data_IF_376126572056
#
_entry.id   IF_376126572056
#
_cell.length_a   1.000
_cell.length_b   1.000
_cell.length_c   1.000
_cell.angle_alpha   90.00
_cell.angle_beta   90.00
_cell.angle_gamma   90.00
#
_symmetry.space_group_name_H-M   'P 1'
#
loop_
_entity.id
_entity.type
_entity.pdbx_description
1 polymer ?
#
# COMPACT_ATOMS: atom_id res chain seq x y z
N UNK A 1 53.88 -39.70 1.98
CA UNK A 1 52.60 -38.58 2.21
C UNK A 1 51.82 -38.00 1.63
N UNK A 2 50.83 -38.88 0.51
CA UNK A 2 50.21 -38.31 -0.42
C UNK A 2 49.18 -38.80 -0.42
N UNK A 3 48.20 -39.14 0.13
CA UNK A 3 46.93 -39.79 -0.18
C UNK A 3 45.95 -39.21 1.08
N UNK A 4 45.56 -37.82 0.88
CA UNK A 4 44.87 -37.21 1.84
C UNK A 4 44.18 -35.86 1.05
N UNK A 5 44.66 -35.37 0.06
CA UNK A 5 44.15 -34.23 -1.13
C UNK A 5 43.19 -34.20 -1.68
N UNK A 6 42.77 -35.83 -2.03
CA UNK A 6 41.66 -36.31 -3.13
C UNK A 6 39.81 -35.91 -2.77
N UNK A 7 39.69 -36.50 -1.61
CA UNK A 7 38.28 -36.63 -0.50
C UNK A 7 38.05 -35.02 -0.21
N UNK A 8 38.75 -34.22 -0.18
CA UNK A 8 37.96 -32.88 0.27
C UNK A 8 37.84 -32.09 -1.69
N UNK A 9 38.78 -32.30 -2.58
CA UNK A 9 37.94 -31.94 -3.98
C UNK A 9 37.01 -32.56 -4.01
N UNK A 10 37.17 -33.83 -3.93
CA UNK A 10 35.42 -35.13 -4.50
C UNK A 10 34.36 -34.26 -3.71
N UNK A 11 34.54 -34.34 -2.59
CA UNK A 11 33.26 -33.79 -1.56
C UNK A 11 32.95 -32.15 -2.08
N UNK A 12 33.92 -31.62 -2.57
CA UNK A 12 33.60 -29.57 -2.52
C UNK A 12 32.79 -30.05 -3.81
N UNK A 13 33.35 -31.04 -5.22
CA UNK A 13 32.81 -31.05 -6.37
C UNK A 13 31.09 -31.72 -6.45
N UNK A 14 30.85 -32.53 -5.56
CA UNK A 14 29.74 -32.87 -5.44
C UNK A 14 28.87 -32.52 -4.62
N UNK A 15 29.33 -31.38 -3.61
CA UNK A 15 28.50 -30.28 -2.90
C UNK A 15 28.35 -29.36 -4.08
N UNK A 16 29.26 -28.63 -4.70
CA UNK A 16 28.52 -28.01 -6.17
C UNK A 16 28.10 -28.13 -6.74
N UNK A 17 27.71 -29.51 -7.65
CA UNK A 17 27.02 -30.37 -8.33
C UNK A 17 25.51 -30.62 -7.80
N UNK A 18 25.23 -30.61 -6.78
CA UNK A 18 24.31 -30.62 -5.79
C UNK A 18 23.51 -29.46 -5.92
N UNK A 19 24.20 -28.46 -5.10
CA UNK A 19 23.66 -27.33 -5.19
C UNK A 19 23.46 -26.48 -6.61
N UNK A 20 24.11 -26.61 -7.66
CA UNK A 20 23.33 -26.65 -9.02
C UNK A 20 22.21 -27.29 -9.39
N UNK A 21 22.05 -28.29 -9.03
CA UNK A 21 20.65 -29.14 -9.08
C UNK A 21 19.40 -28.74 -8.30
N UNK A 22 20.21 -28.27 -6.76
CA UNK A 22 19.28 -27.49 -5.96
C UNK A 22 18.72 -26.16 -6.45
N UNK A 23 19.80 -25.56 -7.16
CA UNK A 23 19.21 -23.99 -7.77
C UNK A 23 18.12 -24.28 -8.84
N UNK A 24 19.00 -24.68 -9.76
CA UNK A 24 17.94 -25.48 -11.23
C UNK A 24 16.32 -25.81 -10.96
N UNK A 25 16.86 -26.98 -9.64
CA UNK A 25 15.23 -27.24 -9.30
C UNK A 25 14.37 -26.01 -8.30
N UNK A 26 14.94 -25.48 -7.99
CA UNK A 26 14.57 -24.08 -7.34
C UNK A 26 13.94 -23.32 -8.38
N UNK A 27 14.49 -22.68 -9.49
CA UNK A 27 14.27 -21.96 -10.56
C UNK A 27 13.21 -23.03 -11.48
N UNK A 28 13.27 -24.18 -11.84
CA UNK A 28 12.25 -25.11 -12.76
C UNK A 28 10.89 -25.02 -11.55
N UNK A 29 10.91 -25.17 -10.27
CA UNK A 29 9.75 -24.82 -9.52
C UNK A 29 9.17 -23.21 -9.45
N UNK A 30 10.22 -22.35 -9.50
CA UNK A 30 9.50 -21.24 -9.28
C UNK A 30 8.68 -20.91 -10.71
N UNK A 31 9.53 -21.71 -12.04
CA UNK A 31 8.87 -21.59 -13.34
C UNK A 31 7.38 -22.32 -13.62
N UNK A 32 7.59 -23.41 -12.84
CA UNK A 32 6.09 -24.38 -13.21
C UNK A 32 5.45 -23.65 -12.36
N UNK A 33 5.50 -22.77 -10.91
CA UNK A 33 4.55 -22.33 -10.54
C UNK A 33 3.92 -20.73 -11.27
N UNK A 34 4.79 -20.21 -11.88
CA UNK A 34 4.60 -18.93 -12.80
C UNK A 34 3.43 -19.79 -13.83
N UNK A 35 3.41 -20.86 -14.59
CA UNK A 35 2.39 -21.92 -15.74
C UNK A 35 1.50 -21.63 -14.81
N UNK A 36 1.70 -22.61 -13.43
CA UNK A 36 0.13 -22.84 -12.79
C UNK A 36 -0.46 -21.53 -12.25
N UNK A 37 -0.02 -20.51 -11.83
CA UNK A 37 -0.25 -19.56 -11.95
C UNK A 37 -1.43 -19.00 -12.75
N UNK A 38 -0.95 -18.71 -13.97
CA UNK A 38 -1.65 -18.24 -15.11
C UNK A 38 -2.78 -19.46 -15.57
N UNK A 39 -2.84 -20.17 -15.30
CA UNK A 39 -3.92 -21.20 -15.56
C UNK A 39 -5.15 -21.31 -14.53
N UNK A 40 -4.95 -20.77 -13.25
CA UNK A 40 -5.63 -20.46 -12.24
C UNK A 40 -6.70 -19.25 -12.67
N UNK A 41 -5.53 -18.39 -13.37
CA UNK A 41 -6.63 -16.99 -14.02
C UNK A 41 -8.47 -17.41 -14.74
N UNK A 42 -8.38 -18.28 -15.24
CA UNK A 42 -9.42 -18.60 -16.20
C UNK A 42 -10.53 -19.09 -15.44
N UNK A 43 -10.35 -20.34 -14.30
CA UNK A 43 -11.57 -20.55 -13.64
C UNK A 43 -12.44 -19.81 -12.50
N UNK A 44 -11.38 -18.53 -11.87
CA UNK A 44 -12.03 -17.82 -10.55
C UNK A 44 -12.89 -16.61 -11.05
N UNK A 45 -12.81 -16.68 -12.02
CA UNK A 45 -14.16 -15.43 -12.92
C UNK A 45 -15.41 -15.93 -13.13
N UNK A 46 -15.59 -16.83 -12.49
CA UNK A 46 -17.57 -17.38 -12.27
C UNK A 46 -18.18 -16.98 -10.62
N UNK A 47 -17.32 -17.10 -9.52
CA UNK A 47 -18.27 -16.98 -8.24
C UNK A 47 -18.14 -15.48 -7.48
N UNK A 48 -18.83 -14.70 -8.19
CA UNK A 48 -19.22 -13.13 -7.74
C UNK A 48 -20.70 -13.13 -6.85
N UNK A 49 -20.58 -14.09 -6.16
CA UNK A 49 -22.50 -14.12 -5.61
C UNK A 49 -22.35 -14.69 -4.44
N UNK A 50 -21.51 -13.50 -3.67
CA UNK A 50 -22.19 -13.15 -2.46
C UNK A 50 -22.00 -11.45 -1.68
N UNK A 51 -22.20 -10.19 -2.44
CA UNK A 51 -21.84 -9.56 -2.05
C UNK A 51 -23.17 -8.42 -1.76
N UNK A 52 -24.88 -9.38 -2.16
CA UNK A 52 -25.72 -8.62 -2.31
C UNK A 52 -26.21 -8.56 -0.56
N UNK A 53 -25.70 -9.58 0.13
CA UNK A 53 -26.30 -9.71 1.77
C UNK A 53 -25.85 -8.71 2.47
N UNK A 54 -24.68 -8.01 2.53
CA UNK A 54 -24.40 -6.82 3.16
C UNK A 54 -24.98 -5.55 3.01
N UNK A 55 -24.97 -5.28 1.98
CA UNK A 55 -25.25 -3.43 1.25
C UNK A 55 -26.57 -3.63 2.29
N UNK A 56 -27.78 -4.75 2.46
CA UNK A 56 -28.49 -4.50 2.61
C UNK A 56 -28.76 -4.43 4.28
N UNK A 57 -27.97 -4.83 4.73
CA UNK A 57 -28.21 -4.05 6.35
C UNK A 57 -27.44 -2.51 6.89
N UNK A 58 -26.71 -2.25 5.65
CA UNK A 58 -25.70 -0.72 5.69
C UNK A 58 -27.52 0.04 5.25
N UNK A 59 -27.76 -0.22 4.16
CA UNK A 59 -28.95 0.07 3.73
C UNK A 59 -29.50 0.44 5.07
N UNK A 60 -30.63 -0.25 5.52
CA UNK A 60 -31.11 -0.49 5.97
C UNK A 60 -30.85 0.69 8.06
N UNK A 61 -29.16 0.00 7.73
CA UNK A 61 -29.02 1.47 9.01
C UNK A 61 -28.95 2.46 8.92
N UNK A 62 -28.45 3.42 7.87
CA UNK A 62 -28.74 4.02 6.91
C UNK A 62 -30.06 5.24 7.02
N UNK A 63 -30.95 3.92 6.48
CA UNK A 63 -32.81 4.46 6.88
C UNK A 63 -32.97 4.87 8.25
N UNK A 64 -32.62 3.56 9.31
CA UNK A 64 -33.03 4.10 10.52
C UNK A 64 -32.11 5.65 11.21
N UNK A 65 -31.16 5.51 10.85
CA UNK A 65 -30.60 7.21 10.83
C UNK A 65 -31.51 7.66 10.73
N UNK A 66 -31.31 7.89 9.28
CA UNK A 66 -32.80 9.04 8.60
C UNK A 66 -33.65 9.44 9.02
N UNK A 67 -34.49 8.30 9.53
CA UNK A 67 -35.72 8.26 9.88
C UNK A 67 -35.69 9.16 11.67
N UNK A 68 -34.97 8.71 12.44
CA UNK A 68 -34.55 9.65 13.49
C UNK A 68 -34.43 10.68 13.44
N UNK A 69 -33.25 11.41 12.46
CA UNK A 69 -32.88 12.98 12.72
C UNK A 69 -34.57 13.43 12.07
N UNK A 70 -35.22 12.74 10.98
CA UNK A 70 -36.37 13.10 10.85
C UNK A 70 -37.60 13.55 11.89
N UNK A 71 -37.36 12.71 12.71
CA UNK A 71 -37.93 12.71 13.96
C UNK A 71 -37.65 13.45 15.19
N UNK A 72 -36.47 13.69 15.16
CA UNK A 72 -36.16 14.32 16.24
C UNK A 72 -35.62 15.81 15.73
N UNK A 73 -34.96 16.41 14.82
CA UNK A 73 -34.31 17.63 14.73
C UNK A 73 -35.47 18.36 14.56
N UNK A 74 -35.27 19.71 14.88
CA UNK A 74 -36.41 20.36 15.04
C UNK A 74 -36.69 21.09 13.40
N UNK A 75 -38.01 21.14 13.27
CA UNK A 75 -38.75 21.77 12.01
C UNK A 75 -37.73 23.52 11.83
N UNK A 76 -37.29 23.96 10.23
CA UNK A 76 -36.81 24.52 10.24
C UNK A 76 -37.38 25.55 10.48
N UNK A 77 -36.73 27.08 10.94
CA UNK A 77 -37.78 28.17 11.56
C UNK A 77 -37.75 29.35 10.31
N UNK A 78 -37.00 29.04 9.26
CA UNK A 78 -36.53 30.27 8.47
C UNK A 78 -37.71 30.39 7.54
N UNK A 79 -37.88 31.54 7.00
CA UNK A 79 -38.92 31.95 6.05
C UNK A 79 -38.46 32.04 4.40
N UNK A 80 -39.43 30.95 4.33
CA UNK A 80 -39.11 31.04 2.90
C UNK A 80 -39.34 29.79 2.04
N UNK A 81 -39.66 29.60 0.69
CA UNK A 81 -40.41 27.97 0.65
C UNK A 81 -38.81 27.23 0.64
N UNK A 82 -38.96 25.98 1.00
CA UNK A 82 -37.27 25.19 1.32
C UNK A 82 -38.50 23.77 1.07
N UNK A 83 -37.68 22.82 0.79
CA UNK A 83 -37.39 20.89 0.43
C UNK A 83 -37.51 20.42 1.82
N UNK A 84 -38.57 19.74 2.34
CA UNK A 84 -38.34 18.64 3.37
C UNK A 84 -37.29 17.79 3.64
N UNK A 85 -37.06 17.49 4.54
CA UNK A 85 -36.38 16.09 4.86
C UNK A 85 -36.82 15.33 4.52
N UNK A 86 -36.17 14.68 3.65
CA UNK A 86 -36.27 13.29 2.54
C UNK A 86 -35.50 11.92 2.97
N UNK A 87 -36.25 10.77 3.13
CA UNK A 87 -35.25 9.52 2.76
C UNK A 87 -35.59 9.40 1.26
N UNK A 88 -34.35 9.35 -0.08
CA UNK A 88 -34.91 8.65 -1.29
C UNK A 88 -34.69 7.89 -1.38
N UNK A 89 -34.61 6.44 -0.62
CA UNK A 89 -33.88 5.27 -0.42
C UNK A 89 -32.97 5.06 -0.49
N UNK A 90 -31.64 6.14 -0.88
CA UNK A 90 -30.20 5.45 -0.52
C UNK A 90 -29.44 6.31 0.81
N UNK A 91 -30.12 7.72 0.55
CA UNK A 91 -29.35 8.84 1.17
C UNK A 91 -30.55 9.67 2.13
N UNK A 92 -30.21 10.02 3.18
CA UNK A 92 -30.78 11.28 3.90
C UNK A 92 -30.53 12.32 3.50
N UNK A 93 -31.73 12.69 3.17
CA UNK A 93 -31.98 14.62 2.46
C UNK A 93 -32.12 15.73 3.45
N UNK A 94 -31.28 16.31 4.05
CA UNK A 94 -31.43 17.37 4.77
C UNK A 94 -32.95 18.52 4.18
N UNK A 95 -33.05 19.37 5.07
CA UNK A 95 -34.17 20.90 4.73
C UNK A 95 -33.30 21.53 3.84
N UNK A 96 -33.52 21.70 2.72
CA UNK A 96 -32.61 22.63 1.48
C UNK A 96 -33.54 24.07 1.19
N UNK A 97 -33.13 24.70 0.78
CA UNK A 97 -33.38 25.94 0.20
C UNK A 97 -33.58 25.64 -1.83
N UNK A 98 -34.21 26.31 -2.19
CA UNK A 98 -34.64 25.65 -3.73
C UNK A 98 -32.94 25.81 -4.06
N UNK A 99 -32.68 25.11 -5.31
CA UNK A 99 -31.55 24.95 -5.90
C UNK A 99 -30.67 23.13 -6.06
N UNK A 100 -29.75 23.47 -6.51
CA UNK A 100 -29.05 21.65 -7.00
C UNK A 100 -28.36 21.37 -4.93
N UNK A 101 -28.75 20.48 -4.25
CA UNK A 101 -28.63 20.06 -3.39
C UNK A 101 -27.60 19.00 -3.81
N UNK A 102 -26.24 19.14 -3.03
CA UNK A 102 -25.32 17.72 -3.25
C UNK A 102 -24.58 16.86 -2.19
N UNK A 103 -24.80 15.73 -2.32
CA UNK A 103 -24.35 14.66 -1.12
C UNK A 103 -23.16 13.59 -1.77
N UNK A 104 -22.09 13.31 -0.91
CA UNK A 104 -21.29 12.37 -1.44
C UNK A 104 -22.38 10.59 -1.91
N UNK A 105 -21.12 10.52 -2.49
CA UNK A 105 -22.03 8.96 -2.67
C UNK A 105 -22.30 7.87 -1.81
N UNK A 106 -23.00 6.98 -1.87
CA UNK A 106 -23.16 5.86 -0.43
C UNK A 106 -21.89 5.09 -0.92
N UNK A 107 -21.22 4.39 0.20
CA UNK A 107 -20.26 3.51 0.23
C UNK A 107 -21.29 2.03 0.48
N UNK A 108 -21.81 1.70 0.24
CA UNK A 108 -22.92 0.61 0.49
C UNK A 108 -22.55 -0.34 -1.07
N UNK A 109 -22.95 0.38 -2.25
CA UNK A 109 -22.77 -0.13 -3.16
C UNK A 109 -21.46 -0.57 -4.05
N UNK A 110 -20.97 -1.00 -4.27
CA UNK A 110 -19.63 -2.03 -5.10
C UNK A 110 -19.37 -1.38 -6.29
N UNK A 111 -20.18 -1.08 -6.85
CA UNK A 111 -20.21 -0.34 -8.18
C UNK A 111 -20.53 1.34 -7.72
N UNK A 112 -20.72 1.84 -6.91
CA UNK A 112 -20.57 3.49 -6.88
C UNK A 112 -19.06 3.64 -6.49
N UNK A 113 -18.51 4.95 -6.83
CA UNK A 113 -17.44 5.74 -6.36
C UNK A 113 -17.85 6.28 -5.03
N UNK A 114 -17.37 6.54 -3.54
CA UNK A 114 -17.97 7.28 -2.57
C UNK A 114 -17.22 8.34 -2.61
N UNK A 115 -16.19 8.87 -3.71
CA UNK A 115 -15.49 10.14 -3.65
C UNK A 115 -16.30 10.73 -4.62
N UNK A 116 -17.27 10.89 -5.55
CA UNK A 116 -18.72 11.62 -6.69
C UNK A 116 -19.15 11.71 -5.44
N UNK A 117 -20.35 12.68 -6.67
CA UNK A 117 -21.07 13.37 -5.47
C UNK A 117 -22.58 13.31 -5.95
N UNK A 118 -23.82 12.81 -5.45
CA UNK A 118 -25.07 12.74 -5.56
C UNK A 118 -25.90 14.31 -5.62
N UNK A 119 -26.43 14.41 -6.88
CA UNK A 119 -27.37 15.80 -6.88
C UNK A 119 -28.54 15.62 -6.96
N UNK A 120 -29.11 16.27 -6.16
CA UNK A 120 -30.87 16.01 -5.80
C UNK A 120 -31.34 17.48 -5.77
N UNK A 121 -32.51 18.14 -6.55
CA UNK A 121 -32.83 19.45 -7.07
C UNK A 121 -33.85 19.53 -6.15
N UNK A 122 -34.33 21.02 -5.59
CA UNK A 122 -35.29 21.19 -4.83
C UNK A 122 -35.68 22.36 -5.83
N UNK A 123 -36.66 22.39 -6.12
CA UNK A 123 -37.35 23.72 -7.21
C UNK A 123 -38.05 24.64 -6.39
N UNK A 124 -37.92 26.16 -6.97
CA UNK A 124 -38.52 27.06 -6.29
C UNK A 124 -40.08 26.89 -5.58
N UNK A 125 -40.47 26.09 -5.88
CA UNK A 125 -42.52 25.83 -4.99
C UNK A 125 -42.20 25.09 -4.04
N UNK A 126 -40.80 25.09 -3.63
CA UNK A 126 -40.45 23.88 -2.07
C UNK A 126 -40.82 22.90 -2.03
N UNK A 127 -41.16 21.94 -3.61
CA UNK A 127 -41.09 20.82 -3.54
C UNK A 127 -39.68 19.85 -4.28
N UNK A 128 -39.44 18.82 -4.21
CA UNK A 128 -38.14 18.20 -4.45
C UNK A 128 -38.18 17.84 -5.93
N UNK A 129 -37.36 17.86 -6.95
CA UNK A 129 -37.84 17.98 -8.12
C UNK A 129 -38.13 16.62 -8.56
N UNK A 130 -39.55 16.06 -9.47
CA UNK A 130 -40.20 14.95 -9.62
C UNK A 130 -39.29 14.72 -11.26
N UNK A 131 -39.24 13.07 -11.77
CA UNK A 131 -38.61 12.97 -13.17
C UNK A 131 -39.72 12.91 -14.07
N UNK A 132 -39.74 13.65 -15.38
CA UNK A 132 -40.32 14.20 -16.30
C UNK A 132 -41.38 12.81 -16.84
N UNK A 133 -40.59 11.74 -16.29
CA UNK A 133 -41.12 10.32 -17.06
C UNK A 133 -41.99 9.38 -15.88
N UNK A 134 -41.48 9.26 -15.19
CA UNK A 134 -42.00 8.60 -13.64
C UNK A 134 -42.51 9.80 -12.31
N UNK A 135 -42.81 10.73 -12.76
CA UNK A 135 -43.44 11.81 -12.12
C UNK A 135 -43.12 10.89 -10.60
N UNK A 136 -41.84 10.56 -9.74
CA UNK A 136 -41.46 10.32 -8.92
C UNK A 136 -39.91 11.71 -8.37
N UNK A 137 -40.51 11.85 -7.50
CA UNK A 137 -39.38 11.84 -6.70
C UNK A 137 -37.88 11.76 -7.01
N UNK A 138 -37.26 12.38 -7.62
CA UNK A 138 -35.81 11.30 -8.56
C UNK A 138 -34.60 12.64 -7.99
N UNK A 139 -33.64 11.53 -7.87
CA UNK A 139 -32.00 12.06 -7.49
C UNK A 139 -31.14 11.66 -8.64
N UNK A 140 -30.48 12.64 -9.12
CA UNK A 140 -28.94 11.95 -9.57
C UNK A 140 -28.08 11.36 -9.09
N UNK A 141 -28.06 10.30 -9.56
CA UNK A 141 -26.99 8.96 -9.15
C UNK A 141 -25.99 8.63 -10.40
N UNK A 142 -26.22 9.16 -11.24
CA UNK A 142 -25.32 8.84 -12.53
C UNK A 142 -23.76 9.10 -12.47
N UNK A 143 -23.30 10.25 -11.61
CA UNK A 143 -21.82 10.31 -11.31
C UNK A 143 -21.26 9.57 -10.56
N UNK A 144 -22.00 8.65 -9.78
CA UNK A 144 -21.58 7.65 -8.85
C UNK A 144 -21.05 6.39 -9.10
N UNK A 145 -21.74 5.84 -11.11
CA UNK A 145 -21.41 4.78 -11.10
C UNK A 145 -20.33 5.57 -12.61
N UNK A 146 -20.35 6.26 -13.18
CA UNK A 146 -19.67 6.75 -14.56
C UNK A 146 -18.54 6.51 -14.78
N UNK A 147 -17.32 6.14 -13.89
CA UNK A 147 -15.99 5.63 -13.98
C UNK A 147 -15.98 4.57 -12.89
N UNK A 148 -16.68 4.11 -11.99
CA UNK A 148 -16.47 2.95 -11.19
C UNK A 148 -15.67 1.65 -12.33
N UNK A 149 -16.45 1.61 -13.40
CA UNK A 149 -15.87 0.53 -14.35
C UNK A 149 -14.78 0.17 -14.43
N UNK A 150 -14.06 1.41 -14.71
CA UNK A 150 -12.62 1.67 -15.59
C UNK A 150 -11.72 1.65 -14.50
N UNK A 151 -11.97 2.17 -12.97
CA UNK A 151 -11.14 1.81 -11.86
C UNK A 151 -11.02 1.17 -11.12
N UNK A 152 -12.18 0.18 -11.42
CA UNK A 152 -12.39 -1.06 -10.78
C UNK A 152 -11.44 -2.09 -11.59
N UNK A 153 -11.18 -1.96 -13.19
CA UNK A 153 -10.59 -2.63 -13.79
C UNK A 153 -8.88 -2.15 -14.09
N UNK A 154 -8.58 -1.14 -13.61
CA UNK A 154 -7.56 -0.46 -13.39
C UNK A 154 -6.69 -1.23 -12.34
N UNK A 155 -7.61 -0.95 -10.92
CA UNK A 155 -7.18 -1.44 -9.80
C UNK A 155 -7.02 -2.92 -9.56
N UNK A 156 -7.71 -3.84 -10.32
CA UNK A 156 -7.49 -5.43 -10.38
C UNK A 156 -6.20 -5.74 -11.64
N UNK A 157 -6.12 -4.55 -11.98
CA UNK A 157 -4.67 -4.90 -13.19
C UNK A 157 -3.72 -4.62 -12.09
N UNK A 158 -3.30 -3.57 -11.53
CA UNK A 158 -2.48 -3.14 -10.72
C UNK A 158 -2.24 -4.54 -9.71
N UNK A 159 -3.48 -5.01 -9.03
CA UNK A 159 -3.28 -5.83 -8.23
C UNK A 159 -2.82 -7.51 -8.24
N UNK A 160 -2.80 -7.72 -9.39
CA UNK A 160 -2.38 -8.69 -9.94
C UNK A 160 -1.13 -8.22 -10.33
N UNK A 161 -0.85 -7.20 -11.18
CA UNK A 161 0.87 -7.15 -11.22
C UNK A 161 1.68 -7.10 -10.31
N UNK A 162 1.19 -6.05 -8.73
CA UNK A 162 1.82 -6.18 -7.73
C UNK A 162 1.82 -8.36 -7.29
N UNK A 163 1.14 -8.61 -7.31
CA UNK A 163 1.11 -9.98 -6.77
C UNK A 163 2.33 -10.92 -7.57
N UNK A 164 2.14 -10.77 -9.19
CA UNK A 164 3.17 -11.52 -9.53
C UNK A 164 4.50 -10.84 -9.64
N UNK A 165 4.50 -9.46 -9.37
CA UNK A 165 5.68 -9.09 -9.15
C UNK A 165 6.69 -9.24 -7.71
N UNK A 166 5.60 -9.18 -6.87
CA UNK A 166 6.32 -9.25 -5.28
C UNK A 166 6.76 -11.29 -5.44
N UNK A 167 5.80 -11.93 -5.90
CA UNK A 167 5.90 -13.22 -6.06
C UNK A 167 7.57 -13.56 -6.70
N UNK A 168 7.58 -12.86 -7.77
CA UNK A 168 9.33 -13.31 -8.60
C UNK A 168 10.05 -12.96 -7.61
N UNK A 169 10.25 -11.13 -7.65
CA UNK A 169 11.06 -10.73 -6.21
C UNK A 169 11.31 -11.86 -5.69
N UNK A 170 10.57 -12.64 -4.27
CA UNK A 170 10.63 -13.22 -3.65
C UNK A 170 11.54 -14.33 -3.41
N UNK A 171 11.19 -15.13 -5.02
CA UNK A 171 11.87 -16.01 -5.45
C UNK A 171 13.40 -16.04 -5.70
N UNK A 172 13.73 -15.02 -6.58
CA UNK A 172 14.68 -14.28 -6.89
C UNK A 172 16.03 -14.28 -5.75
N UNK A 173 15.20 -13.12 -4.94
CA UNK A 173 15.89 -12.86 -3.97
C UNK A 173 16.21 -14.13 -2.33
N UNK A 174 15.22 -14.78 -2.46
CA UNK A 174 15.58 -15.94 -1.68
C UNK A 174 16.96 -16.86 -2.56
N UNK A 175 17.22 -17.22 -3.80
CA UNK A 175 18.08 -17.51 -4.39
C UNK A 175 19.15 -16.92 -4.48
N UNK A 176 19.21 -15.58 -4.45
CA UNK A 176 20.21 -14.93 -4.21
C UNK A 176 20.68 -14.97 -2.59
N UNK A 177 20.16 -15.32 -2.19
CA UNK A 177 20.18 -15.46 -0.14
C UNK A 177 20.64 -16.67 0.02
N UNK A 178 20.34 -17.78 -0.32
CA UNK A 178 20.93 -18.93 -0.63
C UNK A 178 22.21 -18.90 -1.42
N UNK A 179 22.51 -18.74 -1.91
CA UNK A 179 24.18 -18.38 -2.75
C UNK A 179 25.44 -17.83 -1.96
N UNK A 180 24.77 -16.40 -1.71
CA UNK A 180 25.43 -16.05 -0.30
C UNK A 180 25.78 -16.35 0.49
N UNK A 181 25.06 -17.38 1.40
CA UNK A 181 24.82 -17.69 2.09
C UNK A 181 25.73 -19.31 2.54
N UNK A 182 25.72 -19.89 1.34
CA UNK A 182 26.80 -21.07 0.99
C UNK A 182 28.15 -20.57 1.02
N UNK A 183 28.22 -19.89 -0.20
CA UNK A 183 29.54 -19.80 -0.24
C UNK A 183 30.01 -18.94 1.07
N UNK A 184 30.47 -19.12 1.79
CA UNK A 184 31.00 -18.56 2.85
C UNK A 184 32.27 -17.70 2.25
N UNK A 185 33.17 -18.54 1.47
CA UNK A 185 34.30 -17.96 0.95
C UNK A 185 34.30 -16.02 0.87
N UNK A 186 32.71 -15.74 0.28
CA UNK A 186 32.13 -14.84 -0.28
C UNK A 186 32.02 -13.60 0.84
N UNK A 187 32.15 -14.17 1.86
CA UNK A 187 31.29 -13.57 2.93
C UNK A 187 32.08 -12.49 3.45
N UNK A 188 31.84 -11.63 2.52
CA UNK A 188 32.56 -10.40 3.65
C UNK A 188 31.94 -9.43 4.26
N UNK A 189 31.85 -8.63 5.16
CA UNK A 189 31.49 -7.15 5.87
C UNK A 189 30.25 -6.80 4.60
N UNK A 190 30.67 -6.46 3.82
CA UNK A 190 29.66 -6.04 2.43
C UNK A 190 28.66 -7.25 2.32
N UNK A 191 29.18 -8.21 1.92
CA UNK A 191 28.23 -9.03 1.92
C UNK A 191 27.02 -9.27 3.13
N UNK A 192 27.48 -9.17 4.20
CA UNK A 192 26.85 -9.64 5.50
C UNK A 192 25.15 -8.28 5.00
N UNK A 193 25.78 -7.07 5.02
CA UNK A 193 24.71 -6.01 5.02
C UNK A 193 23.47 -6.22 4.01
N UNK A 194 24.40 -6.46 2.82
CA UNK A 194 23.12 -7.39 1.81
C UNK A 194 22.73 -8.60 1.87
N UNK A 195 22.84 -9.22 2.53
CA UNK A 195 22.15 -10.53 3.39
C UNK A 195 20.86 -9.88 3.71
N UNK A 196 20.96 -8.79 5.03
CA UNK A 196 20.16 -7.99 5.62
C UNK A 196 18.66 -7.33 4.90
N UNK A 197 20.01 -6.35 3.74
CA UNK A 197 18.73 -5.77 3.01
C UNK A 197 17.73 -6.84 2.11
N UNK A 198 18.29 -8.13 1.60
CA UNK A 198 17.79 -9.03 1.12
C UNK A 198 16.48 -9.45 1.80
N UNK A 199 16.91 -9.64 3.10
CA UNK A 199 16.13 -10.59 3.67
C UNK A 199 15.04 -9.49 4.34
N UNK A 200 15.11 -7.86 4.32
CA UNK A 200 14.29 -6.61 4.33
C UNK A 200 13.20 -6.78 3.42
N UNK A 201 13.82 -7.16 1.87
CA UNK A 201 12.66 -6.95 0.91
C UNK A 201 11.48 -8.10 0.92
N UNK A 202 12.66 -9.59 0.84
CA UNK A 202 11.40 -10.62 1.29
C UNK A 202 10.64 -10.81 2.82
N UNK A 203 10.93 -10.12 3.68
CA UNK A 203 9.72 -9.68 4.28
C UNK A 203 8.61 -8.98 4.37
N UNK A 204 9.26 -7.59 3.31
CA UNK A 204 8.11 -6.39 3.00
C UNK A 204 7.35 -7.09 2.03
N UNK A 205 8.07 -8.26 0.83
CA UNK A 205 6.72 -8.93 -0.40
C UNK A 205 6.07 -9.03 0.42
N UNK A 206 6.31 -10.05 1.25
CA UNK A 206 5.71 -11.29 2.12
C UNK A 206 4.26 -10.63 3.01
N UNK A 207 4.78 -9.56 3.79
CA UNK A 207 4.24 -9.06 4.15
C UNK A 207 2.68 -7.78 3.34
N UNK A 208 3.25 -7.49 2.37
CA UNK A 208 2.76 -6.72 1.20
C UNK A 208 1.69 -7.45 0.98
N UNK A 209 2.06 -8.71 0.55
CA UNK A 209 1.21 -9.49 -0.08
C UNK A 209 -0.16 -9.76 0.29
N UNK A 210 0.20 -10.09 2.08
CA UNK A 210 -0.45 -10.58 2.77
C UNK A 210 -1.78 -8.87 3.32
N UNK A 211 -1.32 -8.50 3.04
CA UNK A 211 -2.00 -7.06 3.10
C UNK A 211 -2.79 -6.83 2.52
N UNK A 212 -2.23 -7.12 0.71
CA UNK A 212 -3.01 -7.07 -0.33
C UNK A 212 -4.35 -8.03 -0.72
N UNK A 213 -3.72 -9.57 -0.42
CA UNK A 213 -4.44 -10.61 -0.16
C UNK A 213 -5.97 -10.03 0.72
N UNK A 214 -5.84 -9.25 1.89
CA UNK A 214 -6.49 -9.58 2.91
C UNK A 214 -7.36 -8.21 2.34
N UNK A 215 -6.95 -7.50 1.85
CA UNK A 215 -7.88 -5.94 1.08
C UNK A 215 -8.61 -6.62 0.20
N UNK A 216 -8.26 -7.12 -1.23
CA UNK A 216 -9.32 -7.61 -2.04
C UNK A 216 -10.29 -8.87 -2.08
N UNK A 217 -9.50 -9.83 -0.91
CA UNK A 217 -10.50 -10.61 -0.73
C UNK A 217 -11.05 -10.79 0.00
N UNK A 218 -11.09 -9.89 0.96
CA UNK A 218 -12.35 -10.17 2.33
C UNK A 218 -12.68 -8.77 2.71
N UNK A 219 -12.90 -7.64 1.71
CA UNK A 219 -13.33 -6.63 2.35
C UNK A 219 -14.42 -6.04 3.24
N UNK A 220 -14.99 -7.27 3.47
CA UNK A 220 -15.70 -7.21 4.72
C UNK A 220 -16.30 -8.38 5.52
N UNK A 221 -15.63 -9.53 5.45
CA UNK A 221 -16.10 -10.91 5.98
C UNK A 221 -15.15 -11.06 7.53
N UNK A 222 -13.98 -10.77 7.27
CA UNK A 222 -12.96 -10.65 8.45
C UNK A 222 -12.89 -9.72 9.43
N UNK A 223 -13.36 -8.27 8.76
CA UNK A 223 -13.60 -6.97 9.59
C UNK A 223 -14.49 -7.30 10.61
N UNK A 224 -15.56 -8.66 10.88
CA UNK A 224 -16.47 -8.70 12.11
C UNK A 224 -15.75 -9.95 13.34
N UNK A 225 -14.61 -10.78 12.96
CA UNK A 225 -14.30 -11.51 13.48
C UNK A 225 -12.54 -11.23 13.92
N UNK A 226 -11.62 -10.85 13.20
CA UNK A 226 -10.25 -10.39 13.78
C UNK A 226 -9.86 -9.25 13.65
N UNK A 227 -10.69 -7.81 14.03
CA UNK A 227 -10.35 -6.86 14.21
C UNK A 227 -9.03 -6.06 14.33
N UNK A 228 -8.39 -6.96 15.24
CA UNK A 228 -7.03 -6.52 15.87
C UNK A 228 -5.95 -7.17 15.08
N UNK A 229 -6.27 -8.54 14.14
CA UNK A 229 -5.39 -8.92 13.29
C UNK A 229 -4.99 -8.20 11.94
N UNK A 230 -6.21 -7.04 11.56
CA UNK A 230 -6.34 -6.47 10.27
C UNK A 230 -4.78 -4.65 11.01
N UNK A 231 -5.47 -4.27 12.16
CA UNK A 231 -4.48 -3.67 13.00
C UNK A 231 -3.41 -3.76 12.75
N UNK A 232 -3.08 -5.29 13.13
CA UNK A 232 -1.33 -5.04 13.18
C UNK A 232 -1.07 -5.47 11.92
N UNK A 233 -1.54 -6.36 10.89
CA UNK A 233 -0.95 -6.73 9.53
C UNK A 233 -0.63 -5.17 9.29
N UNK A 234 -1.69 -3.95 9.40
CA UNK A 234 -1.60 -2.54 9.21
C UNK A 234 -0.02 -1.98 8.78
N UNK A 235 -0.07 -1.75 10.80
CA UNK A 235 1.38 -1.47 11.57
C UNK A 235 2.34 -2.42 10.70
N UNK A 236 2.39 -3.41 10.73
CA UNK A 236 3.30 -4.45 9.80
C UNK A 236 4.40 -4.00 8.73
N UNK A 237 2.98 -3.67 7.72
CA UNK A 237 3.28 -3.06 6.58
C UNK A 237 3.85 -1.93 6.62
N UNK A 238 3.33 -0.96 7.42
CA UNK A 238 4.14 0.28 7.22
C UNK A 238 5.46 -0.09 8.06
N UNK A 239 5.98 -0.49 9.34
CA UNK A 239 7.08 -1.27 9.18
C UNK A 239 7.83 -1.67 8.28
N UNK A 240 7.51 -2.92 7.77
CA UNK A 240 8.61 -3.03 7.11
C UNK A 240 8.63 -2.26 5.90
N UNK A 241 8.06 -1.91 5.24
CA UNK A 241 8.11 -0.45 4.18
C UNK A 241 8.92 0.13 4.46
N UNK A 242 9.27 0.96 5.98
CA UNK A 242 9.86 1.97 6.48
C UNK A 242 11.53 1.16 6.68
N UNK A 243 11.36 -0.45 7.01
CA UNK A 243 13.04 -0.61 7.42
C UNK A 243 13.31 -1.15 5.98
N UNK A 244 12.45 -1.25 5.03
CA UNK A 244 13.49 -1.39 3.55
C UNK A 244 14.30 -0.32 3.09
N UNK A 245 13.40 0.89 3.11
CA UNK A 245 14.22 1.88 3.26
C UNK A 245 15.18 2.59 3.95
N UNK A 246 15.17 2.12 4.85
CA UNK A 246 16.56 2.23 6.11
C UNK A 246 17.84 1.29 5.39
N UNK A 247 17.30 -0.06 5.25
CA UNK A 247 18.56 -0.99 4.73
C UNK A 247 18.78 -0.38 3.42
N UNK A 248 17.92 0.07 2.91
CA UNK A 248 18.27 1.17 1.22
C UNK A 248 19.92 1.77 1.89
N UNK A 249 18.88 2.81 2.83
CA UNK A 249 19.75 4.16 2.98
C UNK A 249 21.77 3.66 3.79
N UNK A 250 20.92 2.47 4.41
CA UNK A 250 22.36 1.92 5.66
C UNK A 250 23.09 1.53 4.20
N UNK A 251 22.93 0.97 3.06
CA UNK A 251 23.34 0.42 1.81
C UNK A 251 24.52 1.98 0.83
N UNK A 252 23.46 2.58 1.03
CA UNK A 252 24.34 3.85 0.29
C UNK A 252 25.13 4.71 1.23
N UNK A 253 25.14 4.43 2.83
CA UNK A 253 25.97 5.29 3.51
C UNK A 253 26.81 4.17 3.78
N UNK A 254 27.21 3.52 3.67
CA UNK A 254 27.98 2.08 3.90
C UNK A 254 29.13 2.12 2.46
N UNK A 255 28.49 2.41 1.21
CA UNK A 255 29.14 2.98 -0.01
C UNK A 255 30.10 4.02 0.49
N UNK A 256 29.10 4.80 0.46
CA UNK A 256 30.13 6.67 0.61
C UNK A 256 30.83 6.70 1.41
N UNK A 257 30.84 5.96 2.54
CA UNK A 257 31.74 6.06 3.83
C UNK A 257 32.97 5.36 3.19
N UNK A 258 32.48 4.26 2.85
CA UNK A 258 33.49 3.23 2.12
C UNK A 258 34.98 3.83 1.16
N UNK A 259 34.04 4.92 -0.17
CA UNK A 259 34.86 5.62 -1.27
C UNK A 259 35.49 6.52 -0.35
N UNK A 260 34.63 7.49 0.44
CA UNK A 260 35.43 8.79 0.67
C UNK A 260 35.82 9.25 1.94
N UNK A 261 35.45 8.33 2.93
CA UNK A 261 36.00 8.47 4.23
C UNK A 261 37.01 7.47 4.71
N UNK A 262 37.04 6.50 3.77
CA UNK A 262 37.78 5.28 4.33
C UNK A 262 39.18 5.63 4.38
N UNK A 263 40.17 6.67 4.10
CA UNK A 263 41.69 7.03 4.28
C UNK A 263 41.75 6.85 5.84
N UNK A 264 40.77 7.01 6.57
CA UNK A 264 41.26 7.26 7.61
C UNK A 264 40.52 6.29 9.37
N UNK A 265 39.64 5.95 9.17
CA UNK A 265 38.67 5.42 9.70
C UNK A 265 39.49 4.37 10.27
N UNK A 266 39.11 3.29 11.34
CA UNK A 266 39.37 1.91 11.58
C UNK A 266 38.10 1.18 11.69
N UNK A 267 38.15 0.04 12.54
CA UNK A 267 37.16 -1.00 12.61
C UNK A 267 35.48 -0.39 12.33
N UNK A 268 35.21 -0.64 11.46
CA UNK A 268 33.22 0.03 11.31
C UNK A 268 32.64 -0.30 12.04
N UNK A 269 31.79 -0.75 13.52
CA UNK A 269 31.16 -1.23 13.93
C UNK A 269 29.61 -1.21 13.39
N UNK A 270 29.58 -2.48 13.03
CA UNK A 270 28.47 -3.04 12.40
C UNK A 270 27.55 -2.71 13.36
N UNK A 271 27.38 -2.88 14.51
CA UNK A 271 25.99 -2.41 15.35
C UNK A 271 24.99 -1.43 14.86
N UNK A 272 25.90 -0.37 14.92
CA UNK A 272 25.40 0.83 15.04
C UNK A 272 24.42 0.70 12.95
N UNK A 273 24.55 -0.08 12.29
CA UNK A 273 23.66 -0.23 10.98
C UNK A 273 22.99 -1.05 11.55
N UNK A 274 22.56 -2.10 12.28
CA UNK A 274 21.75 -2.64 12.44
C UNK A 274 20.45 -2.16 13.61
N UNK A 275 21.44 -1.26 14.60
CA UNK A 275 20.22 -0.69 14.85
C UNK A 275 19.49 0.59 14.27
N UNK A 276 19.89 0.98 12.73
CA UNK A 276 19.51 2.43 12.37
C UNK A 276 18.45 1.50 11.34
N UNK A 277 18.99 0.21 10.82
CA UNK A 277 18.29 -0.57 9.35
C UNK A 277 17.01 -1.47 10.29
N UNK A 278 16.98 -1.80 11.46
CA UNK A 278 15.86 -2.38 12.47
C UNK A 278 15.28 -1.70 13.48
N UNK A 279 16.01 -1.20 14.27
CA UNK A 279 15.41 -0.11 15.34
C UNK A 279 14.56 0.97 15.07
N UNK A 280 15.29 2.22 14.33
CA UNK A 280 14.88 3.28 13.92
C UNK A 280 13.30 2.90 13.12
N UNK A 281 13.08 2.13 12.13
CA UNK A 281 11.52 1.62 11.70
C UNK A 281 10.35 1.65 12.47
N UNK A 282 11.03 1.64 13.99
CA UNK A 282 9.54 1.75 15.00
C UNK A 282 8.73 2.80 15.69
N UNK A 283 9.95 3.53 14.84
CA UNK A 283 9.63 5.35 15.18
C UNK A 283 8.22 5.51 14.95
N UNK A 284 8.72 5.77 13.53
CA UNK A 284 7.71 5.98 12.96
C UNK A 284 6.33 4.82 12.70
N UNK A 285 6.58 3.85 13.12
CA UNK A 285 5.36 2.87 13.04
C UNK A 285 4.72 2.95 14.09
N UNK A 286 5.31 3.24 15.41
CA UNK A 286 4.23 3.26 16.57
C UNK A 286 3.42 4.86 16.60
N UNK A 287 4.18 5.88 15.72
CA UNK A 287 4.17 7.07 16.00
C UNK A 287 2.37 6.96 15.02
N UNK A 288 2.81 6.26 14.00
CA UNK A 288 1.20 5.52 12.98
C UNK A 288 0.53 5.47 14.01
N UNK A 289 1.03 4.25 14.67
CA UNK A 289 -0.38 3.17 15.60
C UNK A 289 -1.11 4.13 16.34
N UNK A 290 -0.44 5.35 17.33
CA UNK A 290 -1.16 6.22 18.40
C UNK A 290 -1.54 7.01 17.27
N UNK A 291 -1.26 7.59 16.32
CA UNK A 291 -1.94 8.97 15.79
C UNK A 291 -3.47 7.91 15.00
N UNK A 292 -3.67 6.88 14.54
CA UNK A 292 -4.32 6.36 13.68
C UNK A 292 -5.46 5.11 15.35
N UNK A 293 -5.32 5.43 16.06
CA UNK A 293 -5.81 4.91 17.06
C UNK A 293 -6.51 5.91 17.94
N UNK A 294 -5.97 7.12 17.91
CA UNK A 294 -6.77 7.97 19.17
C UNK A 294 -7.60 9.64 17.58
N UNK A 295 -6.77 9.23 16.75
CA UNK A 295 -8.06 9.90 15.90
C UNK A 295 -9.20 9.45 14.48
N UNK A 296 -8.93 8.09 14.44
CA UNK A 296 -9.46 7.50 13.70
C UNK A 296 -9.51 5.96 14.13
N UNK A 297 -10.30 5.43 14.96
CA UNK A 297 -10.26 4.02 15.17
C UNK A 297 -11.35 3.32 14.44
N UNK A 298 -11.00 3.15 13.54
CA UNK A 298 -11.71 2.16 11.83
C UNK A 298 -11.40 0.44 12.42
N UNK A 299 -12.64 0.01 12.17
CA UNK A 299 -12.57 -1.27 12.14
C UNK A 299 -11.33 -2.10 11.55
N UNK A 300 -10.88 -1.53 9.99
CA UNK A 300 -9.47 -1.75 9.77
C UNK A 300 -8.66 -0.54 9.53
N UNK A 301 -7.69 -0.69 9.41
CA UNK A 301 -6.67 0.88 8.89
C UNK A 301 -6.34 0.65 8.13
N UNK A 302 -7.27 0.49 6.77
CA UNK A 302 -7.59 0.70 5.45
C UNK A 302 -7.95 1.64 4.53
N UNK A 303 -8.50 2.99 5.71
CA UNK A 303 -8.90 4.33 4.79
C UNK A 303 -7.33 5.06 4.32
N UNK A 304 -7.13 5.37 3.70
CA UNK A 304 -6.32 6.11 2.58
C UNK A 304 -6.33 7.89 2.89
N UNK A 305 -7.84 8.22 3.41
CA UNK A 305 -8.39 9.24 3.34
C UNK A 305 -8.24 10.80 3.96
N UNK A 306 -6.79 10.05 5.09
CA UNK A 306 -6.17 10.46 6.03
C UNK A 306 -5.05 11.30 5.83
N UNK A 307 -4.61 12.64 6.31
CA UNK A 307 -3.46 13.29 6.62
C UNK A 307 -2.51 12.30 7.67
N UNK A 308 -2.76 11.65 7.96
CA UNK A 308 -1.70 10.90 8.67
C UNK A 308 -0.70 10.30 7.83
N UNK A 309 -1.38 9.53 6.53
CA UNK A 309 -0.25 9.01 5.62
C UNK A 309 1.20 9.89 5.45
N UNK A 310 0.69 11.45 5.77
CA UNK A 310 1.91 12.29 5.26
C UNK A 310 3.00 12.00 6.19
N UNK A 311 2.70 12.17 7.40
CA UNK A 311 3.79 12.18 9.01
C UNK A 311 4.68 10.45 8.71
N UNK A 312 4.48 9.55 7.91
CA UNK A 312 5.05 8.55 7.41
C UNK A 312 5.53 8.78 6.13
N UNK A 313 5.58 9.30 5.03
CA UNK A 313 5.87 9.94 3.57
C UNK A 313 6.82 10.77 4.52
N UNK A 314 7.04 11.99 5.17
CA UNK A 314 7.86 12.55 5.65
C UNK A 314 9.14 11.64 6.24
N UNK A 315 8.90 11.05 6.83
CA UNK A 315 10.25 10.21 7.12
C UNK A 315 10.86 9.35 6.30
N UNK A 316 9.96 8.69 5.73
CA UNK A 316 10.52 8.01 4.40
C UNK A 316 11.52 9.17 3.40
N UNK A 317 10.74 10.19 3.27
CA UNK A 317 10.89 11.26 2.36
C UNK A 317 12.48 11.62 2.99
N UNK A 318 12.49 11.94 4.08
CA UNK A 318 14.05 12.50 4.56
C UNK A 318 15.02 11.35 4.31
N UNK A 319 14.93 10.27 4.47
CA UNK A 319 15.44 9.10 3.73
C UNK A 319 15.96 9.14 2.74
N UNK A 320 15.15 9.26 2.09
CA UNK A 320 15.37 9.43 0.66
C UNK A 320 16.27 10.77 0.20
N UNK A 321 16.02 11.50 0.59
CA UNK A 321 16.74 13.04 0.06
C UNK A 321 18.30 12.73 1.18
N UNK A 322 18.54 12.18 2.17
CA UNK A 322 19.72 11.52 2.86
C UNK A 322 20.32 10.95 1.55
N UNK A 323 19.54 9.94 0.78
CA UNK A 323 20.34 8.80 -0.03
C UNK A 323 21.05 9.90 -1.01
N UNK A 324 20.01 10.81 -1.63
CA UNK A 324 20.41 11.66 -2.63
C UNK A 324 21.46 12.42 -2.49
N UNK A 325 21.48 13.08 -1.04
CA UNK A 325 22.46 13.93 -0.80
C UNK A 325 23.81 13.32 -0.62
N UNK A 326 23.76 12.03 -0.55
CA UNK A 326 25.15 10.93 -0.58
C UNK A 326 25.53 10.22 -1.61
N UNK A 327 24.72 10.61 -2.80
CA UNK A 327 24.96 10.13 -3.99
C UNK A 327 25.57 11.22 -4.65
N UNK A 328 26.61 10.29 -5.69
CA UNK A 328 28.30 11.30 -5.92
C UNK A 328 27.69 12.25 -7.07
N UNK A 329 26.74 12.68 -7.55
CA UNK A 329 25.57 13.63 -8.69
C UNK A 329 26.17 15.11 -8.42
N UNK A 330 25.84 15.40 -7.26
CA UNK A 330 25.97 16.91 -7.14
C UNK A 330 27.17 17.45 -6.66
N UNK A 331 28.62 17.27 -7.30
CA UNK A 331 29.58 17.97 -7.69
C UNK A 331 29.48 18.86 -9.07
N UNK A 332 28.57 19.82 -9.06
CA UNK A 332 28.40 20.54 -10.04
C UNK A 332 27.96 22.18 -9.11
N UNK A 333 29.08 22.07 -8.39
CA UNK A 333 29.78 23.42 -8.12
C UNK A 333 29.42 24.50 -9.46
N UNK A 334 29.25 25.77 -8.78
CA UNK A 334 28.48 26.84 -10.16
C UNK A 334 29.83 27.34 -10.06
N UNK A 335 30.07 27.53 -11.73
CA UNK A 335 31.37 28.03 -12.09
C UNK A 335 30.51 30.04 -12.04
N UNK A 336 31.39 30.78 -11.95
CA UNK A 336 31.32 32.35 -11.72
C UNK A 336 31.45 32.54 -13.31
N UNK A 337 29.98 33.47 -13.54
CA UNK A 337 30.60 34.44 -14.90
C UNK A 337 31.00 35.47 -14.23
N UNK A 338 32.42 35.10 -15.39
CA UNK A 338 33.50 36.49 -14.93
C UNK A 338 33.57 37.01 -16.60
N UNK A 339 33.06 37.63 -17.11
CA UNK A 339 33.47 38.64 -18.28
C UNK A 339 34.19 37.95 -19.44
N UNK A 340 33.86 38.12 -20.36
CA UNK A 340 34.92 38.02 -21.92
C UNK A 340 35.45 39.18 -22.05
N UNK A 341 36.43 39.69 -21.65
CA UNK A 341 36.91 40.65 -22.83
C UNK A 341 38.83 40.09 -23.45
N UNK A 342 38.87 39.99 -25.01
CA UNK A 342 39.64 39.96 -25.51
C UNK A 342 40.50 41.35 -26.44
N UNK A 343 42.06 42.07 -26.45
CA UNK A 343 42.46 41.27 -26.83
C UNK A 343 44.21 41.34 -26.17
N UNK A 344 45.05 40.58 -26.37
CA UNK A 344 46.09 41.11 -27.20
C UNK A 344 47.11 40.22 -27.58
#
# INVERSE_FOLDING_TARGET
MAILGGNESLTAHLKKRNMWRTVALSLIVGLLLIEVSQAEQEENFSNISTPLGMSQHQILAAQFECYLRIIHDPPRTEEGPYCNRTWDGWLCWADSFPGDVMQMCPNYFYDFDPSEKVIKVCNPDGQWFHHPESNRVWTNYTRCQANTKDKIKLAIGLYYLAMVGHGLSIVSLIVCLVIFSYFKSLSCQRISLHKNMFLSFIINSIVTIMWLSLSVANNQAINASNEVSCKVLAVLTQYTLTSNIFWMLCEGIYLHTLIIVAVFVGEQQLFWYYVLGWGFPFVPAITYAVARGIFFNDKCWMSSHTHLVYIHLCGSCLSVIGELLFSPEHCTGPDHQVERDPPC
#
